data_IF_920972775704
#
_entry.id   IF_920972775704
#
_cell.length_a   1.000
_cell.length_b   1.000
_cell.length_c   1.000
_cell.angle_alpha   90.00
_cell.angle_beta   90.00
_cell.angle_gamma   90.00
#
_symmetry.space_group_name_H-M   'P 1'
#
loop_
_entity.id
_entity.type
_entity.pdbx_description
1 polymer ?
#
# COMPACT_ATOMS: atom_id res chain seq x y z
N UNK A 1 17.18 24.25 13.95
CA UNK A 1 16.57 23.14 14.32
C UNK A 1 15.46 22.45 13.52
N UNK A 2 16.38 20.91 13.57
CA UNK A 2 15.54 20.27 12.27
C UNK A 2 14.49 19.19 13.42
N UNK A 3 13.41 19.36 13.27
CA UNK A 3 12.67 18.12 14.21
C UNK A 3 12.39 16.76 13.77
N UNK A 4 12.73 15.82 14.99
CA UNK A 4 13.16 14.26 14.74
C UNK A 4 12.09 13.50 14.20
N UNK A 5 10.54 14.52 14.21
CA UNK A 5 9.75 13.45 14.54
C UNK A 5 8.58 12.85 12.92
N UNK A 6 9.16 12.75 11.90
CA UNK A 6 8.32 12.43 10.77
C UNK A 6 9.37 11.24 10.09
N UNK A 7 10.32 10.50 10.24
CA UNK A 7 10.98 9.49 9.42
C UNK A 7 10.35 8.35 9.05
N UNK A 8 9.29 8.27 10.19
CA UNK A 8 8.57 6.77 9.21
C UNK A 8 6.93 6.79 9.79
N UNK A 9 6.11 7.02 8.89
CA UNK A 9 4.60 6.88 8.71
C UNK A 9 4.49 5.16 8.63
N UNK A 10 4.16 4.73 9.65
CA UNK A 10 3.69 3.19 9.04
C UNK A 10 2.31 3.20 8.90
N UNK A 11 2.12 2.82 7.91
CA UNK A 11 1.08 2.17 7.33
C UNK A 11 0.19 0.74 8.22
N UNK A 12 -0.99 0.64 8.02
CA UNK A 12 -1.38 -0.90 7.73
C UNK A 12 -1.85 -1.47 6.34
N UNK A 13 -1.93 -2.41 6.26
CA UNK A 13 -2.41 -3.19 4.95
C UNK A 13 -3.10 -4.36 5.43
N UNK A 14 -3.99 -4.68 4.48
CA UNK A 14 -5.45 -5.78 4.83
C UNK A 14 -5.24 -6.62 3.76
N UNK A 15 -5.00 -7.85 3.92
CA UNK A 15 -5.16 -9.19 2.92
C UNK A 15 -5.86 -9.92 3.36
N UNK A 16 -5.66 -10.80 2.02
CA UNK A 16 -6.37 -12.40 2.18
C UNK A 16 -5.34 -13.35 1.75
N UNK A 17 -4.68 -12.95 1.69
CA UNK A 17 -3.72 -14.50 1.24
C UNK A 17 -2.50 -14.50 2.25
N UNK A 18 -2.16 -15.81 3.23
CA UNK A 18 -1.89 -16.11 3.95
C UNK A 18 -0.16 -15.71 4.09
N UNK A 19 -0.11 -15.35 5.46
CA UNK A 19 1.34 -14.94 5.91
C UNK A 19 2.53 -16.16 5.90
N UNK A 20 2.47 -17.08 5.44
CA UNK A 20 3.04 -18.20 5.37
C UNK A 20 4.08 -18.18 4.30
N UNK A 21 3.84 -17.36 3.44
CA UNK A 21 4.62 -16.93 1.77
C UNK A 21 5.67 -16.14 2.41
N UNK A 22 5.85 -15.78 3.39
CA UNK A 22 6.91 -14.53 3.81
C UNK A 22 8.37 -15.48 3.95
N UNK A 23 8.42 -16.73 3.17
CA UNK A 23 9.71 -17.51 3.78
C UNK A 23 9.60 -18.02 2.43
N UNK A 24 10.48 -17.37 0.94
CA UNK A 24 11.20 -17.69 -0.14
C UNK A 24 10.60 -18.39 -1.31
N UNK A 25 10.38 -17.71 -2.71
CA UNK A 25 10.28 -18.69 -3.85
C UNK A 25 8.95 -19.15 -3.68
N UNK A 26 8.23 -19.20 -3.99
CA UNK A 26 7.29 -19.65 -5.64
C UNK A 26 5.68 -19.28 -5.10
N UNK A 27 5.28 -19.11 -6.29
CA UNK A 27 4.15 -18.89 -7.21
C UNK A 27 3.19 -20.69 -6.62
N UNK A 28 3.58 -21.22 -5.51
CA UNK A 28 2.80 -22.07 -5.11
C UNK A 28 1.85 -21.78 -4.32
N UNK A 29 0.18 -21.68 -4.99
CA UNK A 29 -0.63 -21.47 -3.61
C UNK A 29 -1.94 -20.65 -4.17
N UNK A 30 -2.65 -20.60 -5.11
CA UNK A 30 -4.22 -20.30 -5.23
C UNK A 30 -4.58 -20.18 -3.83
N UNK A 31 -4.00 -20.28 -2.77
CA UNK A 31 -4.47 -20.20 -1.34
C UNK A 31 -4.49 -19.02 -0.77
N UNK A 32 -6.42 -18.53 -1.21
CA UNK A 32 -6.45 -17.52 -0.11
C UNK A 32 -6.80 -17.99 1.14
N UNK A 33 -6.35 -16.85 2.14
CA UNK A 33 -6.58 -17.53 3.30
C UNK A 33 -8.11 -16.72 3.80
N UNK A 34 -8.81 -18.09 4.75
CA UNK A 34 -9.97 -17.66 5.10
C UNK A 34 -9.97 -16.50 6.60
N UNK A 35 -9.14 -16.21 6.79
CA UNK A 35 -9.12 -15.36 7.74
C UNK A 35 -8.45 -13.46 7.37
N UNK A 36 -8.79 -12.62 7.57
CA UNK A 36 -7.86 -11.78 7.53
C UNK A 36 -7.04 -11.09 8.04
N UNK A 37 -6.16 -11.25 7.12
CA UNK A 37 -4.74 -11.02 7.25
C UNK A 37 -4.26 -9.02 7.53
N UNK A 38 -2.98 -9.35 8.01
CA UNK A 38 -2.93 -7.32 8.37
C UNK A 38 -1.40 -7.64 8.46
N UNK A 39 -0.52 -6.51 7.88
CA UNK A 39 0.71 -6.09 7.79
C UNK A 39 1.10 -4.85 8.05
N UNK A 40 2.04 -4.53 8.55
CA UNK A 40 2.71 -3.18 8.98
C UNK A 40 3.53 -2.90 7.82
N UNK A 41 3.45 -1.77 6.77
CA UNK A 41 4.46 -1.64 5.71
C UNK A 41 4.31 0.22 5.99
N UNK A 42 5.85 0.48 5.22
CA UNK A 42 6.07 2.14 5.35
C UNK A 42 6.12 2.66 4.54
N UNK A 43 5.85 3.90 4.47
CA UNK A 43 5.58 5.04 3.29
C UNK A 43 6.93 4.84 2.60
N UNK A 44 6.84 4.92 1.45
CA UNK A 44 7.76 4.97 0.16
C UNK A 44 7.56 6.37 -0.48
N UNK A 45 8.89 7.38 -0.40
CA UNK A 45 8.69 8.20 -1.68
C UNK A 45 8.38 7.99 -3.01
N UNK A 46 7.66 9.02 -3.52
CA UNK A 46 7.13 9.06 -5.16
C UNK A 46 8.71 8.74 -6.32
N UNK A 47 9.53 9.61 -5.54
CA UNK A 47 10.83 9.60 -6.80
C UNK A 47 12.02 7.46 -6.42
N UNK A 48 11.36 7.28 -5.39
CA UNK A 48 12.53 6.05 -5.10
C UNK A 48 11.30 4.86 -5.68
N UNK A 49 9.90 5.30 -5.80
CA UNK A 49 9.21 4.22 -5.80
C UNK A 49 9.09 4.19 -7.66
N UNK A 50 9.13 5.68 -8.07
CA UNK A 50 9.41 5.71 -9.50
C UNK A 50 10.49 5.01 -9.98
N UNK A 51 11.56 5.30 -9.34
CA UNK A 51 12.63 4.23 -9.78
C UNK A 51 12.84 2.21 -9.81
N UNK A 52 11.42 2.06 -8.66
CA UNK A 52 11.65 0.51 -9.20
C UNK A 52 10.50 0.18 -10.23
N UNK A 53 9.69 1.23 -10.97
CA UNK A 53 9.19 0.99 -11.51
C UNK A 53 9.33 1.85 -12.94
N UNK A 54 10.55 1.91 -13.05
CA UNK A 54 11.67 2.58 -14.12
C UNK A 54 11.30 1.99 -15.44
N UNK A 55 11.13 2.33 -16.59
CA UNK A 55 10.47 1.63 -18.11
C UNK A 55 9.57 0.59 -17.93
N UNK A 56 8.68 0.72 -16.58
CA UNK A 56 7.48 -0.57 -16.85
C UNK A 56 6.61 -0.04 -17.86
N UNK A 57 6.64 -0.78 -18.88
CA UNK A 57 5.35 -0.51 -20.25
C UNK A 57 3.74 -0.04 -19.70
N UNK A 58 3.63 -0.78 -18.48
CA UNK A 58 2.01 -0.22 -17.55
C UNK A 58 2.20 1.13 -17.23
N UNK A 59 2.95 1.67 -17.35
CA UNK A 59 3.21 3.15 -16.26
C UNK A 59 4.19 3.89 -17.46
N UNK A 60 3.64 4.11 -18.57
CA UNK A 60 4.65 5.21 -19.47
C UNK A 60 5.17 6.28 -18.74
N UNK A 61 3.97 7.13 -18.26
CA UNK A 61 4.26 8.22 -16.89
C UNK A 61 4.92 7.94 -15.82
N UNK A 62 5.50 6.58 -15.82
CA UNK A 62 5.65 6.56 -13.82
C UNK A 62 5.01 6.87 -13.36
N UNK A 63 5.40 6.76 -11.87
CA UNK A 63 4.37 7.38 -10.47
C UNK A 63 3.89 8.55 -10.36
N UNK A 64 2.64 9.11 -10.39
CA UNK A 64 2.27 10.17 -11.03
C UNK A 64 1.60 10.63 -9.79
N UNK A 65 0.74 11.80 -9.27
CA UNK A 65 0.73 12.04 -7.88
C UNK A 65 -0.70 11.86 -7.19
N UNK A 66 -1.60 10.98 -8.21
CA UNK A 66 -2.77 10.38 -7.55
C UNK A 66 -2.49 8.97 -7.13
N UNK A 67 -0.94 8.75 -7.25
CA UNK A 67 -0.44 7.26 -6.64
C UNK A 67 0.26 7.95 -5.32
N UNK A 68 -0.16 6.59 -4.50
CA UNK A 68 1.01 6.63 -3.15
C UNK A 68 1.98 4.91 -3.41
N UNK A 69 2.90 4.98 -2.61
CA UNK A 69 3.53 4.10 -2.83
C UNK A 69 3.92 3.62 -1.30
N UNK A 70 3.60 1.84 -0.86
CA UNK A 70 4.37 1.50 0.25
C UNK A 70 4.80 -0.20 0.36
N UNK A 71 5.56 0.18 1.19
CA UNK A 71 6.51 -1.55 0.93
C UNK A 71 6.83 -1.85 2.56
N UNK A 72 7.46 -3.15 2.60
CA UNK A 72 8.37 -4.02 3.62
C UNK A 72 9.62 -3.18 3.35
N UNK A 73 10.79 -2.17 4.23
CA UNK A 73 11.72 -2.12 3.73
C UNK A 73 12.87 -3.50 3.59
N UNK A 74 12.13 -4.71 4.26
CA UNK A 74 13.07 -6.06 4.30
C UNK A 74 12.44 -6.78 3.21
N UNK A 75 11.43 -6.65 2.59
CA UNK A 75 10.71 -7.10 1.15
C UNK A 75 9.68 -8.17 1.83
N UNK A 76 9.63 -8.47 3.28
CA UNK A 76 9.60 -9.82 3.46
C UNK A 76 7.60 -9.77 3.37
N UNK A 77 6.97 -8.31 3.64
CA UNK A 77 5.75 -7.99 3.49
C UNK A 77 4.90 -7.35 2.48
N UNK A 78 4.05 -7.59 1.76
CA UNK A 78 3.25 -6.68 0.37
C UNK A 78 2.49 -7.44 0.61
N UNK A 79 1.28 -6.69 -0.33
CA UNK A 79 -0.14 -7.16 -0.87
C UNK A 79 0.06 -7.63 -1.99
N UNK A 80 -0.65 -8.98 -2.28
CA UNK A 80 -0.81 -9.38 -3.57
C UNK A 80 -2.19 -9.54 -4.40
N UNK A 81 -2.27 -10.65 -5.23
CA UNK A 81 -3.06 -10.74 -6.01
C UNK A 81 -4.78 -10.95 -5.76
N UNK A 82 -5.15 -9.54 -5.71
CA UNK A 82 -6.87 -9.92 -5.34
C UNK A 82 -6.78 -9.37 -3.88
N UNK A 83 -5.84 -8.23 -3.57
CA UNK A 83 -6.53 -7.21 -2.19
C UNK A 83 -6.28 -6.34 -3.28
N UNK A 84 -6.40 -6.01 -4.10
CA UNK A 84 -6.78 -4.74 -4.88
C UNK A 84 -8.24 -4.06 -4.47
N UNK A 85 -8.18 -2.85 -4.37
CA UNK A 85 -9.68 -2.52 -3.48
C UNK A 85 -9.63 -2.61 -2.12
N UNK A 86 -8.69 -3.42 -1.68
CA UNK A 86 -8.54 -3.01 -0.07
C UNK A 86 -8.00 -1.88 0.23
N UNK A 87 -7.74 -1.37 1.73
CA UNK A 87 -7.72 -0.47 2.08
C UNK A 87 -6.30 -0.37 3.14
N UNK A 88 -5.65 0.56 2.55
CA UNK A 88 -4.15 1.24 3.92
C UNK A 88 -4.54 2.52 4.41
N UNK A 89 -4.42 2.10 5.42
CA UNK A 89 -4.75 2.51 6.49
C UNK A 89 -3.29 3.04 7.51
N UNK A 90 -3.56 4.47 8.08
CA UNK A 90 -2.75 4.87 9.30
C UNK A 90 -3.36 5.40 10.45
N UNK A 91 -2.73 5.05 11.70
CA UNK A 91 -3.33 5.41 12.91
C UNK A 91 -2.63 6.67 13.10
N UNK A 92 -4.25 7.42 13.65
CA UNK A 92 -3.78 9.03 13.80
C UNK A 92 -2.88 9.33 15.50
N UNK A 93 -3.20 8.07 16.08
CA UNK A 93 -2.17 8.12 17.39
C UNK A 93 -2.08 6.71 17.75
N UNK A 94 -1.24 7.20 18.76
CA UNK A 94 -1.06 6.09 19.33
C UNK A 94 -1.71 5.21 20.38
N UNK A 95 -2.33 6.23 20.79
CA UNK A 95 -3.79 6.44 22.09
C UNK A 95 -5.14 5.86 21.32
N UNK A 96 -5.52 6.59 20.27
CA UNK A 96 -6.96 5.89 20.11
C UNK A 96 -7.04 5.52 18.35
N UNK A 97 -7.93 4.12 18.75
CA UNK A 97 -8.76 3.36 17.11
C UNK A 97 -9.34 3.79 16.43
N UNK A 98 -8.88 5.32 16.11
CA UNK A 98 -9.67 6.56 15.11
C UNK A 98 -8.16 5.91 14.01
N UNK A 99 -8.63 5.23 12.80
CA UNK A 99 -7.68 4.88 11.28
C UNK A 99 -8.50 5.81 10.63
N UNK A 100 -7.32 6.63 9.57
CA UNK A 100 -8.13 7.26 8.50
C UNK A 100 -7.44 6.26 7.30
N UNK A 101 -8.14 6.09 6.32
CA UNK A 101 -7.85 5.26 4.81
C UNK A 101 -7.17 5.75 3.97
N UNK A 102 -6.01 6.17 3.77
CA UNK A 102 -4.97 6.75 3.01
C UNK A 102 -4.73 6.30 1.63
N UNK A 103 -4.90 5.33 1.35
CA UNK A 103 -4.71 4.48 0.14
C UNK A 103 -5.47 3.31 -0.39
N UNK A 104 -5.82 2.74 -1.55
CA UNK A 104 -6.49 1.74 -1.91
C UNK A 104 -5.11 0.98 -2.91
N UNK A 105 -5.21 0.17 -2.36
CA UNK A 105 -4.36 -1.21 -3.34
C UNK A 105 -4.95 -1.31 -4.33
N UNK A 106 -3.63 -0.82 -5.55
CA UNK A 106 -4.11 -0.61 -6.75
C UNK A 106 -3.24 -1.94 -7.53
N UNK A 107 -1.69 -1.65 -7.62
CA UNK A 107 -0.94 -2.94 -8.23
C UNK A 107 0.39 -2.90 -7.71
N UNK A 108 1.10 -3.98 -7.96
CA UNK A 108 2.47 -4.13 -7.85
C UNK A 108 3.31 -5.25 -8.62
N UNK A 109 4.71 -5.38 -8.74
CA UNK A 109 5.27 -5.72 -9.94
C UNK A 109 5.49 -7.22 -9.38
N UNK A 110 5.16 -7.69 -8.07
CA UNK A 110 5.25 -9.46 -7.39
C UNK A 110 4.08 -9.40 -6.19
N UNK A 111 4.81 -10.24 -5.14
CA UNK A 111 4.09 -10.61 -4.14
C UNK A 111 5.31 -10.76 -3.25
N UNK A 112 5.69 -10.16 -1.98
CA UNK A 112 6.74 -10.13 -1.52
C UNK A 112 8.04 -9.78 -1.90
N UNK A 113 8.11 -8.58 -2.11
CA UNK A 113 9.48 -7.72 -2.82
C UNK A 113 9.84 -7.01 -2.22
N UNK A 114 10.79 -6.44 -2.24
CA UNK A 114 11.61 -5.01 -2.24
C UNK A 114 11.26 -3.61 -3.05
N UNK A 115 10.15 -4.12 -4.50
CA UNK A 115 9.98 -3.42 -4.79
C UNK A 115 8.41 -2.64 -4.11
N UNK A 116 8.25 -1.49 -3.77
CA UNK A 116 6.72 -1.09 -2.88
C UNK A 116 5.90 -1.73 -3.49
N UNK A 117 4.76 -1.58 -3.50
CA UNK A 117 3.24 -1.73 -3.35
C UNK A 117 2.58 -0.22 -4.31
N UNK A 118 2.10 0.10 -5.04
CA UNK A 118 1.03 0.92 -5.74
C UNK A 118 0.00 1.41 -4.97
N UNK A 119 -1.05 1.88 -4.69
CA UNK A 119 -1.89 2.34 -4.22
C UNK A 119 -2.47 3.60 -4.86
N UNK A 120 -3.70 3.71 -4.86
CA UNK A 120 -4.80 5.20 -4.96
C UNK A 120 -4.36 6.18 -3.75
N UNK A 121 -3.86 7.44 -3.89
CA UNK A 121 -4.27 7.56 -3.32
C UNK A 121 -4.98 8.53 -2.92
N UNK A 122 -6.09 8.03 -1.78
CA UNK A 122 -7.19 8.05 -1.12
C UNK A 122 -7.26 10.16 -1.29
N UNK A 123 -6.47 10.73 -0.76
CA UNK A 123 -6.60 12.27 -1.08
C UNK A 123 -6.75 13.27 -2.20
N UNK A 124 -6.02 12.42 -3.05
CA UNK A 124 -6.77 13.33 -4.33
C UNK A 124 -8.03 12.97 -4.96
N UNK A 125 -9.00 12.14 -4.50
CA UNK A 125 -10.30 11.64 -4.66
C UNK A 125 -11.08 12.21 -3.69
N UNK A 126 -10.97 12.58 -2.63
CA UNK A 126 -11.75 13.47 -1.67
C UNK A 126 -13.27 14.39 -2.05
N UNK A 127 -12.61 15.45 -3.09
CA UNK A 127 -13.71 16.13 -3.79
C UNK A 127 -14.77 15.09 -4.62
N UNK A 128 -14.19 14.57 -5.24
CA UNK A 128 -15.10 13.16 -6.16
C UNK A 128 -16.20 12.77 -5.16
N UNK A 129 -14.97 11.50 -4.44
CA UNK A 129 -16.20 10.55 -2.81
C UNK A 129 -16.83 11.65 -2.58
N UNK A 130 -17.04 12.56 -1.74
CA UNK A 130 -17.79 13.74 -1.19
C UNK A 130 -18.92 14.14 -2.07
N UNK A 131 -19.13 14.04 -3.49
CA UNK A 131 -19.65 14.62 -4.50
C UNK A 131 -20.73 13.37 -4.89
N UNK A 132 -20.04 12.01 -4.60
CA UNK A 132 -21.10 10.66 -4.50
C UNK A 132 -21.88 10.13 -3.74
N UNK A 133 -21.03 10.47 -2.40
CA UNK A 133 -21.67 9.84 -1.10
C UNK A 133 -22.34 10.84 -0.08
N UNK A 134 -22.10 12.16 -0.75
CA UNK A 134 -23.41 13.35 -0.42
C UNK A 134 -23.69 14.41 -1.30
N UNK A 135 -24.41 14.15 -2.00
CA UNK A 135 -24.88 14.75 -3.05
C UNK A 135 -25.48 15.55 -2.36
N UNK A 136 -25.42 17.07 -2.58
CA UNK A 136 -26.83 17.85 -2.33
C UNK A 136 -28.38 17.67 -3.35
#
# INVERSE_FOLDING_TARGET
>A
MSSPCLTSVNFKVYFSFTSDQIRKTEHIGNAKSTILLKASVSAVKSDKCGESYSNWRKLPQGIVDNQLCAGDPKGLKDTCQGDSGGPLQVSLSNVTTVYKVVGITSFGRGCGSYVPGVYTRVAKYVDWIESVVWPQ
#
